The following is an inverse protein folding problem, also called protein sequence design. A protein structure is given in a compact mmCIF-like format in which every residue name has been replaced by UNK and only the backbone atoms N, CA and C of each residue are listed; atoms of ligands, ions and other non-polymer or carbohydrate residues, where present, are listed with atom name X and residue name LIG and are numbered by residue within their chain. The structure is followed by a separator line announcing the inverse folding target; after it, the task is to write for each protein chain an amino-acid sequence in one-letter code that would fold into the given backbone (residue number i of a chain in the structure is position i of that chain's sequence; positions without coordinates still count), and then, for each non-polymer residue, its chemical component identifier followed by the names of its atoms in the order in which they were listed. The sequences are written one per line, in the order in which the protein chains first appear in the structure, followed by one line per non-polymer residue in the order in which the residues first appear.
data_IF_771915907038
#
_entry.id   IF_771915907038
#
_cell.length_a   1.000
_cell.length_b   1.000
_cell.length_c   1.000
_cell.angle_alpha   90.00
_cell.angle_beta   90.00
_cell.angle_gamma   90.00
#
_symmetry.space_group_name_H-M   'P 1'
#
loop_
_entity.id
_entity.type
_entity.pdbx_description
1 polymer ?
#
# COMPACT_ATOMS: atom_id res chain seq x y z
N UNK A 1 -0.99 11.93 -17.58
CA UNK A 1 0.23 11.91 -16.71
C UNK A 1 0.14 9.90 -15.84
N UNK A 2 1.38 9.35 -16.79
CA UNK A 2 1.69 7.88 -16.60
C UNK A 2 1.77 7.54 -15.14
N UNK A 3 0.94 6.87 -14.56
CA UNK A 3 1.22 6.31 -13.35
C UNK A 3 1.54 5.35 -13.46
N UNK A 4 2.05 4.68 -14.33
CA UNK A 4 3.03 3.26 -14.86
C UNK A 4 4.50 3.49 -14.03
N UNK A 5 5.43 2.75 -14.03
CA UNK A 5 6.66 2.19 -13.42
C UNK A 5 7.33 1.30 -13.50
N UNK A 6 8.53 1.00 -14.24
CA UNK A 6 9.15 -0.30 -14.04
C UNK A 6 9.54 -0.46 -12.85
N UNK A 7 9.41 -2.35 -11.97
CA UNK A 7 9.89 -2.21 -10.82
C UNK A 7 10.29 -3.81 -10.60
N UNK A 8 10.98 -4.65 -10.07
CA UNK A 8 11.09 -5.43 -10.21
C UNK A 8 9.90 -6.76 -9.65
N UNK A 9 9.43 -7.54 -10.56
CA UNK A 9 8.25 -8.28 -10.36
C UNK A 9 8.84 -9.81 -9.53
N UNK A 10 8.74 -10.51 -7.98
CA UNK A 10 9.14 -11.62 -7.76
C UNK A 10 8.87 -12.39 -8.54
N UNK A 11 7.30 -12.34 -8.60
CA UNK A 11 6.48 -13.37 -9.20
C UNK A 11 6.88 -13.78 -10.79
N UNK A 12 7.14 -12.83 -10.80
CA UNK A 12 7.65 -12.81 -12.83
C UNK A 12 9.05 -12.94 -12.56
N UNK A 13 10.15 -12.59 -11.75
CA UNK A 13 11.32 -12.54 -11.80
C UNK A 13 12.14 -12.04 -12.60
N UNK A 14 11.67 -10.78 -12.95
CA UNK A 14 11.77 -9.89 -13.81
C UNK A 14 11.19 -8.42 -13.65
N UNK A 15 11.94 -7.30 -14.33
CA UNK A 15 11.48 -6.14 -14.25
C UNK A 15 10.52 -5.81 -15.08
N UNK A 16 8.94 -5.60 -14.19
CA UNK A 16 7.95 -5.36 -15.46
C UNK A 16 7.27 -4.15 -14.98
N UNK A 17 6.26 -3.59 -15.64
CA UNK A 17 5.37 -2.79 -15.89
C UNK A 17 4.32 -2.52 -14.18
N UNK A 18 4.83 -1.59 -13.87
CA UNK A 18 3.65 -1.62 -12.62
C UNK A 18 2.85 -0.01 -12.44
N UNK A 19 1.76 -0.56 -12.04
CA UNK A 19 0.85 0.69 -11.76
C UNK A 19 0.84 0.82 -10.44
N UNK A 20 0.67 2.43 -10.37
CA UNK A 20 0.78 2.85 -8.85
C UNK A 20 -0.78 2.32 -8.48
N UNK A 21 -1.24 2.48 -7.76
CA UNK A 21 -2.53 2.42 -6.83
C UNK A 21 -2.62 3.68 -5.57
N UNK A 22 -3.50 3.82 -5.34
CA UNK A 22 -3.67 4.89 -3.95
C UNK A 22 -5.62 4.44 -3.74
N UNK A 23 -5.12 3.54 -2.38
CA UNK A 23 -6.60 3.17 -2.03
C UNK A 23 -7.08 3.74 -0.29
N UNK A 24 -8.09 4.00 -0.22
CA UNK A 24 -8.74 4.17 1.25
C UNK A 24 -9.10 2.66 1.91
N UNK A 25 -8.51 2.43 2.69
CA UNK A 25 -8.29 1.04 3.38
C UNK A 25 -8.50 0.87 4.78
N UNK A 26 -9.38 -0.27 5.41
CA UNK A 26 -9.19 0.25 6.72
C UNK A 26 -8.41 -1.26 7.49
N UNK A 27 -8.14 -0.88 8.85
CA UNK A 27 -6.98 -2.21 9.28
C UNK A 27 -7.71 -2.35 10.80
N UNK A 28 -7.90 -3.38 11.20
CA UNK A 28 -8.72 -4.33 12.54
C UNK A 28 -7.14 -3.81 13.83
N UNK A 29 -7.47 -3.22 13.96
CA UNK A 29 -6.46 -2.85 15.86
C UNK A 29 -7.02 -2.87 16.97
N UNK A 30 -6.69 -3.98 17.83
CA UNK A 30 -7.53 -4.11 19.01
C UNK A 30 -8.94 -3.60 19.12
N UNK A 31 -9.60 -4.61 17.87
CA UNK A 31 -11.04 -4.67 17.24
C UNK A 31 -11.52 -3.62 17.15
N UNK A 32 -10.76 -2.34 16.71
CA UNK A 32 -11.38 -1.03 16.04
C UNK A 32 -10.60 -1.32 14.94
N UNK A 33 -11.60 -0.54 14.17
CA UNK A 33 -11.88 -0.54 12.25
C UNK A 33 -10.77 0.43 12.07
N UNK A 34 -9.56 0.89 11.74
CA UNK A 34 -8.70 2.32 11.50
C UNK A 34 -8.66 2.59 10.26
N UNK A 35 -9.45 3.71 9.53
CA UNK A 35 -9.03 4.07 8.39
C UNK A 35 -7.62 4.77 7.93
N UNK A 36 -7.15 4.22 7.14
CA UNK A 36 -5.95 4.70 6.23
C UNK A 36 -5.83 4.94 4.84
N UNK A 37 -4.92 5.67 3.80
CA UNK A 37 -4.79 5.56 2.57
C UNK A 37 -3.68 4.72 2.21
N UNK A 38 -3.68 3.49 1.96
CA UNK A 38 -2.52 2.58 1.36
C UNK A 38 -1.90 3.14 -0.06
N UNK A 39 -0.47 3.03 0.09
CA UNK A 39 -0.33 3.18 -1.77
C UNK A 39 0.36 2.39 -2.53
N UNK A 40 0.79 2.02 -3.19
CA UNK A 40 1.57 0.81 -3.60
C UNK A 40 1.54 0.57 -5.10
N UNK A 41 2.13 -0.57 -5.84
CA UNK A 41 2.39 -0.80 -7.27
C UNK A 41 1.53 -2.33 -7.60
N UNK A 42 0.75 -2.60 -8.68
CA UNK A 42 0.55 -4.03 -9.00
C UNK A 42 1.10 -4.12 -10.48
N UNK A 43 1.47 -5.13 -10.41
CA UNK A 43 2.36 -5.86 -11.81
C UNK A 43 1.21 -5.83 -12.80
N UNK A 44 1.46 -5.29 -13.80
CA UNK A 44 0.22 -5.52 -15.11
C UNK A 44 0.08 -6.73 -15.62
N UNK A 45 1.46 -7.60 -15.41
CA UNK A 45 1.36 -8.86 -16.25
C UNK A 45 0.92 -9.70 -15.37
N UNK A 46 1.13 -10.15 -14.26
CA UNK A 46 0.76 -11.13 -13.10
C UNK A 46 -0.26 -11.00 -11.99
N UNK A 47 -0.52 -9.36 -11.71
CA UNK A 47 -1.33 -8.82 -10.87
C UNK A 47 -0.92 -8.78 -9.26
N UNK A 48 0.45 -8.69 -8.95
CA UNK A 48 0.82 -8.87 -7.71
C UNK A 48 0.92 -7.47 -7.42
N UNK A 49 0.47 -7.31 -5.92
CA UNK A 49 0.84 -5.93 -5.63
C UNK A 49 2.28 -5.60 -4.86
N UNK A 50 2.56 -4.57 -4.61
CA UNK A 50 4.27 -4.42 -3.36
C UNK A 50 4.17 -2.81 -3.14
N UNK A 51 4.46 -2.60 -2.18
CA UNK A 51 5.21 -1.60 -1.38
C UNK A 51 6.55 -1.43 -1.02
N UNK A 52 6.97 -0.21 -1.00
CA UNK A 52 8.06 0.05 -0.62
C UNK A 52 8.36 0.18 0.36
N UNK A 53 9.00 0.18 1.37
CA UNK A 53 9.74 0.14 2.84
C UNK A 53 8.61 1.25 3.47
N UNK A 54 9.25 2.38 2.47
CA UNK A 54 8.79 3.67 2.94
C UNK A 54 7.07 4.01 2.76
N UNK A 55 6.57 3.13 1.61
CA UNK A 55 5.23 3.62 1.56
C UNK A 55 4.69 2.49 3.05
N UNK A 56 5.38 1.41 3.33
CA UNK A 56 4.95 0.19 4.57
C UNK A 56 4.59 0.83 5.73
N UNK A 57 5.58 2.12 5.97
CA UNK A 57 6.05 2.46 7.19
C UNK A 57 4.81 3.74 7.23
N UNK A 58 4.03 4.37 6.22
CA UNK A 58 3.67 5.50 6.22
C UNK A 58 2.09 4.81 6.47
N UNK A 59 1.89 3.99 6.01
CA UNK A 59 0.41 3.21 6.17
C UNK A 59 0.55 3.03 7.63
N UNK A 60 1.95 2.39 8.11
CA UNK A 60 1.51 1.92 9.64
C UNK A 60 1.19 3.64 10.63
N UNK A 61 1.98 4.17 10.58
CA UNK A 61 2.30 5.63 10.92
C UNK A 61 0.66 5.73 10.73
N UNK A 62 0.20 6.45 9.78
CA UNK A 62 -1.51 6.68 9.75
C UNK A 62 -2.28 5.97 10.64
N UNK A 63 -2.18 4.43 10.58
CA UNK A 63 -2.81 3.52 11.53
C UNK A 63 -2.61 3.98 12.63
N UNK A 64 -1.47 4.08 13.21
CA UNK A 64 -1.12 4.78 14.64
C UNK A 64 -2.27 5.80 15.30
N UNK A 65 -1.55 7.02 14.00
CA UNK A 65 -2.19 8.47 14.41
C UNK A 65 -3.84 8.03 14.62
N UNK A 66 -4.67 7.60 13.54
CA UNK A 66 -5.48 7.87 13.24
C UNK A 66 -6.28 6.81 14.12
N UNK A 67 -5.59 5.97 14.86
CA UNK A 67 -6.15 4.95 16.32
C UNK A 67 -6.40 5.77 17.52
N UNK A 68 -4.75 6.76 17.56
CA UNK A 68 -4.90 7.34 18.66
C UNK A 68 -5.60 8.66 18.69
N UNK A 69 -6.36 9.19 17.49
CA UNK A 69 -7.01 10.07 17.44
C UNK A 69 -8.72 9.32 17.82
N UNK A 70 -9.00 8.25 17.62
CA UNK A 70 -10.10 7.47 17.42
C UNK A 70 -10.06 6.96 19.27
N UNK A 71 -9.33 7.07 19.83
CA UNK A 71 -9.56 6.74 20.92
C UNK A 71 -10.30 7.72 22.45
N UNK A 72 -10.34 9.18 21.75
CA UNK A 72 -11.11 9.65 23.20
C UNK A 72 -12.46 9.57 23.22
#
# INVERSE_FOLDING_TARGET
MSKTCMDYCIECSKETEHIRYCEDREFEWNGVMVPYTETGRTCSICGSETQSVEENDDSMNQIRENYRNMRH
#
